data_IF_116985373695
#
_entry.id   IF_116985373695
#
_cell.length_a   1.000
_cell.length_b   1.000
_cell.length_c   1.000
_cell.angle_alpha   90.00
_cell.angle_beta   90.00
_cell.angle_gamma   90.00
#
_symmetry.space_group_name_H-M   'P 1'
#
loop_
_entity.id
_entity.type
_entity.pdbx_description
1 polymer ?
#
# COMPACT_ATOMS: atom_id res chain seq x y z
N UNK A 1 11.01 31.81 -9.97
CA UNK A 1 12.71 30.67 -10.32
C UNK A 1 12.41 29.82 -9.48
N UNK A 2 11.28 28.43 -10.35
CA UNK A 2 11.64 27.66 -8.86
C UNK A 2 12.88 27.14 -8.89
N UNK A 3 13.03 26.79 -7.59
CA UNK A 3 13.92 26.24 -7.15
C UNK A 3 13.80 24.36 -6.93
N UNK A 4 14.18 23.78 -8.17
CA UNK A 4 14.17 22.28 -8.27
C UNK A 4 15.56 22.12 -8.19
N UNK A 5 16.13 21.25 -7.51
CA UNK A 5 17.23 20.72 -6.90
C UNK A 5 17.41 19.94 -8.65
N UNK A 6 18.99 20.26 -8.39
CA UNK A 6 20.12 19.75 -9.46
C UNK A 6 19.75 17.81 -9.65
N UNK A 7 19.00 17.25 -10.55
CA UNK A 7 19.15 16.08 -10.81
C UNK A 7 20.10 15.68 -11.69
N UNK A 8 21.06 14.57 -11.50
CA UNK A 8 21.99 13.98 -11.87
C UNK A 8 21.71 12.69 -12.19
N UNK A 9 21.01 12.02 -13.00
CA UNK A 9 20.77 11.03 -13.28
C UNK A 9 20.02 10.75 -14.28
N UNK A 10 19.30 10.07 -14.14
CA UNK A 10 17.72 9.63 -14.61
C UNK A 10 16.91 10.16 -13.71
N UNK A 11 16.10 11.11 -14.12
CA UNK A 11 14.96 11.67 -13.51
C UNK A 11 13.97 11.21 -13.05
N UNK A 12 13.65 9.91 -13.21
CA UNK A 12 13.00 9.22 -12.47
C UNK A 12 13.08 8.11 -11.72
N UNK A 13 14.28 7.92 -11.79
CA UNK A 13 15.00 7.03 -10.91
C UNK A 13 14.58 8.06 -9.62
N UNK A 14 15.55 8.99 -9.52
CA UNK A 14 16.04 10.23 -8.64
C UNK A 14 13.91 11.15 -7.68
N UNK A 15 13.47 11.21 -8.70
CA UNK A 15 11.93 11.38 -8.04
C UNK A 15 11.09 10.50 -7.73
N UNK A 16 11.54 8.91 -7.92
CA UNK A 16 11.03 7.97 -7.70
C UNK A 16 11.47 7.39 -6.07
N UNK A 17 12.35 8.08 -5.64
CA UNK A 17 12.98 7.47 -3.94
C UNK A 17 12.47 9.06 -3.19
N UNK A 18 11.82 9.55 -3.51
CA UNK A 18 11.72 10.91 -2.87
C UNK A 18 9.85 11.06 -2.86
N UNK A 19 9.40 11.29 -1.88
CA UNK A 19 7.90 11.16 -1.50
C UNK A 19 7.83 12.62 -1.60
N UNK A 20 6.42 12.75 -2.16
CA UNK A 20 5.96 13.83 -1.83
C UNK A 20 5.96 15.00 -0.83
N UNK A 21 6.29 14.59 0.09
CA UNK A 21 6.79 15.60 1.44
C UNK A 21 8.04 15.86 1.55
N UNK A 22 8.97 14.68 0.72
CA UNK A 22 10.61 15.24 0.51
C UNK A 22 11.01 16.46 -0.23
N UNK A 23 9.89 16.84 -1.18
CA UNK A 23 9.70 17.90 -2.11
C UNK A 23 9.68 18.89 -1.41
N UNK A 24 10.25 20.25 -2.21
CA UNK A 24 10.20 21.98 -1.52
C UNK A 24 9.10 22.32 -2.26
N UNK A 25 8.61 23.29 -1.14
CA UNK A 25 7.28 24.07 -1.79
C UNK A 25 7.55 24.70 -3.19
N UNK A 26 8.48 24.63 -3.98
CA UNK A 26 8.69 25.68 -5.10
C UNK A 26 8.84 24.14 -5.95
N UNK A 27 9.10 22.88 -5.61
CA UNK A 27 9.19 21.38 -6.70
C UNK A 27 8.17 20.80 -6.73
N UNK A 28 6.77 21.28 -5.29
CA UNK A 28 5.68 20.68 -5.14
C UNK A 28 4.78 21.08 -6.27
N UNK A 29 4.72 23.01 -6.10
CA UNK A 29 4.28 23.52 -7.08
C UNK A 29 4.50 23.81 -9.13
N UNK A 30 5.44 23.03 -8.83
CA UNK A 30 5.61 22.62 -10.27
C UNK A 30 4.76 21.40 -11.12
N UNK A 31 5.35 20.18 -9.82
CA UNK A 31 4.86 19.32 -10.05
C UNK A 31 3.32 19.36 -10.17
N UNK A 32 2.69 19.80 -9.23
CA UNK A 32 1.15 20.28 -9.55
C UNK A 32 0.82 20.86 -10.58
N UNK A 33 1.75 21.84 -11.17
CA UNK A 33 1.44 22.28 -12.54
C UNK A 33 1.18 20.95 -13.67
N UNK A 34 2.26 20.21 -13.56
CA UNK A 34 1.85 19.35 -14.33
C UNK A 34 1.19 18.06 -14.25
N UNK A 35 0.03 18.59 -12.90
CA UNK A 35 -0.82 17.08 -12.94
C UNK A 35 -0.40 16.38 -11.65
N UNK A 36 0.19 16.33 -11.27
CA UNK A 36 0.57 15.97 -10.13
C UNK A 36 0.16 16.36 -8.81
N UNK A 37 -0.17 15.60 -7.51
CA UNK A 37 -0.46 15.82 -6.52
C UNK A 37 -0.27 14.40 -5.76
N UNK A 38 0.65 15.38 -4.15
CA UNK A 38 0.82 14.09 -3.56
C UNK A 38 -0.05 12.61 -3.22
N UNK A 39 -0.94 12.82 -3.60
CA UNK A 39 -2.15 11.65 -3.75
C UNK A 39 -1.82 10.95 -5.06
N UNK A 40 -1.19 11.63 -5.82
CA UNK A 40 -1.12 10.46 -7.08
C UNK A 40 0.78 10.32 -7.30
N UNK A 41 1.22 10.98 -6.44
CA UNK A 41 3.02 11.24 -6.19
C UNK A 41 3.42 9.76 -5.28
N UNK A 42 2.57 10.10 -4.11
CA UNK A 42 2.37 8.88 -3.01
C UNK A 42 1.65 7.82 -3.23
N UNK A 43 0.97 7.59 -4.40
CA UNK A 43 -0.06 6.58 -4.46
C UNK A 43 0.72 5.47 -3.85
N UNK A 44 0.98 4.91 -2.78
CA UNK A 44 1.01 3.85 -2.12
C UNK A 44 -0.39 3.55 -1.78
N UNK A 45 -1.07 2.53 -1.96
CA UNK A 45 -2.60 2.11 -1.31
C UNK A 45 -1.68 2.41 0.74
N UNK A 46 -2.80 3.68 0.70
CA UNK A 46 -2.28 3.97 2.42
C UNK A 46 -3.08 2.96 2.98
N UNK A 47 -3.02 1.84 3.11
CA UNK A 47 -3.28 0.66 3.76
C UNK A 47 -2.61 0.98 5.50
N UNK A 48 -3.87 1.35 6.33
CA UNK A 48 -3.91 1.65 7.48
C UNK A 48 -2.86 0.67 8.71
N UNK A 49 -2.02 1.90 9.07
CA UNK A 49 -1.17 1.02 10.02
C UNK A 49 -2.02 -0.24 11.03
N UNK A 50 -1.60 -1.32 11.38
CA UNK A 50 -2.30 -2.70 11.76
C UNK A 50 -2.56 -1.55 13.79
N UNK A 51 -1.52 -0.89 14.37
CA UNK A 51 -2.63 -0.27 15.10
C UNK A 51 -4.27 0.68 15.02
N UNK A 52 -4.19 1.35 13.75
CA UNK A 52 -5.05 2.02 13.36
C UNK A 52 -6.34 0.98 12.77
N UNK A 53 -6.08 0.08 12.57
CA UNK A 53 -7.24 -1.43 12.54
C UNK A 53 -8.19 -1.13 13.44
N UNK A 54 -9.20 -1.94 13.21
CA UNK A 54 -10.52 -1.77 14.60
C UNK A 54 -9.77 -3.27 14.90
N UNK A 55 -10.96 -3.23 16.32
CA UNK A 55 -10.02 -4.79 16.95
C UNK A 55 -10.83 -6.16 16.15
N UNK A 56 -11.87 -5.64 15.64
CA UNK A 56 -12.89 -6.64 14.46
C UNK A 56 -12.18 -6.98 13.44
N UNK A 57 -11.34 -6.19 13.08
CA UNK A 57 -10.59 -6.01 11.24
C UNK A 57 -9.36 -6.89 11.73
N UNK A 58 -8.58 -6.49 13.11
CA UNK A 58 -7.38 -6.94 13.50
C UNK A 58 -7.67 -8.71 14.05
N UNK A 59 -8.81 -8.90 13.96
CA UNK A 59 -8.77 -10.54 14.81
C UNK A 59 -9.54 -11.07 13.33
N UNK A 60 -10.00 -10.24 12.25
CA UNK A 60 -10.46 -11.19 10.67
C UNK A 60 -9.01 -11.43 10.29
N UNK A 61 -7.93 -10.28 10.30
CA UNK A 61 -6.65 -10.39 9.71
C UNK A 61 -5.90 -11.51 10.34
N UNK A 62 -5.83 -11.56 11.63
CA UNK A 62 -5.57 -12.93 12.69
C UNK A 62 -5.91 -13.94 12.13
N UNK A 63 -7.10 -14.00 11.69
CA UNK A 63 -7.70 -15.69 11.09
C UNK A 63 -6.75 -16.00 9.71
N UNK A 64 -6.79 -14.90 9.16
CA UNK A 64 -6.08 -14.86 8.05
C UNK A 64 -4.51 -15.53 7.87
N UNK A 65 -4.16 -15.21 9.39
CA UNK A 65 -2.48 -15.64 10.08
C UNK A 65 -1.58 -14.15 9.90
N UNK A 66 -2.09 -13.17 9.66
CA UNK A 66 -1.45 -11.99 9.80
C UNK A 66 -1.60 -11.10 10.93
N UNK A 67 -0.24 -11.05 11.15
CA UNK A 67 -0.10 -10.25 12.87
C UNK A 67 0.13 -8.60 12.21
N UNK A 68 0.77 -8.26 13.89
CA UNK A 68 1.46 -6.74 13.44
C UNK A 68 2.22 -6.55 12.69
N UNK A 69 3.26 -7.68 13.03
CA UNK A 69 5.13 -7.91 13.21
C UNK A 69 4.83 -8.30 11.10
N UNK A 70 4.06 -9.26 11.08
CA UNK A 70 3.60 -9.84 9.88
C UNK A 70 3.50 -8.46 8.68
N UNK A 71 2.44 -7.40 9.19
CA UNK A 71 1.77 -6.64 8.24
C UNK A 71 2.97 -5.21 8.30
N UNK A 72 3.39 -4.98 9.53
CA UNK A 72 4.34 -4.12 9.18
C UNK A 72 6.02 -4.67 9.34
N UNK A 73 5.89 -6.09 8.34
CA UNK A 73 7.35 -6.21 7.54
C UNK A 73 8.21 -6.57 8.49
N UNK A 74 8.25 -6.91 9.96
CA UNK A 74 8.98 -7.26 10.66
C UNK A 74 9.01 -8.63 10.72
N UNK A 75 7.80 -9.90 10.57
CA UNK A 75 7.99 -11.25 10.35
C UNK A 75 7.69 -11.41 9.12
N UNK A 76 7.61 -12.70 8.40
CA UNK A 76 6.83 -13.27 7.13
C UNK A 76 5.67 -13.22 7.00
N UNK A 77 5.13 -12.67 5.86
CA UNK A 77 3.90 -12.80 5.40
C UNK A 77 3.27 -14.29 5.78
N UNK A 78 1.50 -14.60 5.80
CA UNK A 78 1.15 -15.55 5.98
C UNK A 78 1.01 -15.96 5.01
N UNK A 79 0.84 -17.84 4.93
CA UNK A 79 0.25 -18.70 3.57
C UNK A 79 -0.57 -18.28 2.97
N UNK A 80 -1.88 -17.56 3.79
CA UNK A 80 -2.77 -17.01 3.35
C UNK A 80 -2.47 -16.20 2.46
N UNK A 81 -1.84 -14.85 2.20
CA UNK A 81 -1.60 -14.08 1.28
C UNK A 81 -0.75 -14.43 -0.14
N UNK A 82 -0.32 -15.46 0.09
CA UNK A 82 -0.08 -16.20 -1.26
C UNK A 82 -1.21 -16.97 -1.89
N UNK A 83 -2.12 -17.63 -1.56
CA UNK A 83 -3.04 -18.36 -1.96
C UNK A 83 -3.88 -17.61 -2.60
N UNK A 84 -4.64 -18.33 -3.55
CA UNK A 84 -5.74 -17.77 -4.13
C UNK A 84 -6.96 -17.99 -3.16
N UNK A 85 -8.49 -17.49 -3.45
CA UNK A 85 -9.64 -17.25 -2.68
C UNK A 85 -10.07 -18.90 -2.77
N UNK A 86 -9.84 -19.68 -3.64
CA UNK A 86 -9.99 -20.75 -3.60
C UNK A 86 -9.12 -22.04 -2.82
N UNK A 87 -7.99 -21.47 -2.84
CA UNK A 87 -6.99 -22.47 -1.55
C UNK A 87 -7.09 -22.26 -0.62
N UNK A 88 -8.33 -20.59 -0.05
CA UNK A 88 -7.90 -20.15 1.01
C UNK A 88 -9.24 -21.13 1.55
N UNK A 89 -8.91 -21.62 3.63
CA UNK A 89 -10.30 -22.14 4.03
C UNK A 89 -10.84 -21.73 4.15
N UNK A 90 -12.33 -22.40 4.85
CA UNK A 90 -13.42 -21.56 4.51
C UNK A 90 -13.51 -20.34 5.96
N UNK A 91 -12.62 -20.63 7.00
CA UNK A 91 -12.16 -19.68 8.02
C UNK A 91 -11.84 -18.60 7.66
N UNK A 92 -10.83 -18.57 6.94
CA UNK A 92 -9.99 -17.61 6.03
C UNK A 92 -10.93 -17.06 4.43
N UNK A 93 -12.14 -17.52 4.14
CA UNK A 93 -12.53 -16.51 3.20
C UNK A 93 -13.73 -15.88 3.85
N UNK A 94 -14.36 -16.73 4.55
CA UNK A 94 -15.43 -15.90 6.02
C UNK A 94 -14.78 -14.71 6.67
N UNK A 95 -13.38 -14.92 7.02
CA UNK A 95 -12.60 -13.57 7.45
C UNK A 95 -12.86 -12.41 6.18
N UNK A 96 -11.86 -12.63 5.47
CA UNK A 96 -11.74 -12.20 4.06
C UNK A 96 -13.26 -11.52 3.78
N UNK A 97 -14.20 -11.90 3.69
CA UNK A 97 -15.65 -11.51 3.29
C UNK A 97 -16.08 -10.52 4.29
N UNK A 98 -16.23 -10.66 5.69
CA UNK A 98 -15.89 -9.60 6.05
C UNK A 98 -15.44 -8.35 6.87
N UNK A 99 -14.50 -8.78 5.91
CA UNK A 99 -13.23 -7.26 5.64
C UNK A 99 -13.76 -6.81 4.48
N UNK A 100 -14.62 -7.47 3.44
CA UNK A 100 -15.35 -6.98 2.30
C UNK A 100 -14.32 -7.39 1.36
N UNK A 101 -13.64 -8.24 1.35
CA UNK A 101 -13.19 -8.78 -0.08
C UNK A 101 -14.11 -9.61 -0.69
N UNK A 102 -13.92 -9.71 -1.82
CA UNK A 102 -14.93 -10.66 -2.89
C UNK A 102 -13.30 -11.39 -3.79
N UNK A 103 -13.47 -13.05 -4.01
CA UNK A 103 -12.92 -13.82 -4.81
C UNK A 103 -12.00 -12.93 -5.56
N UNK A 104 -13.48 -12.37 -6.88
CA UNK A 104 -12.54 -11.54 -7.60
C UNK A 104 -11.75 -10.05 -6.93
N UNK A 105 -11.80 -9.58 -6.09
CA UNK A 105 -11.15 -8.54 -5.46
C UNK A 105 -9.74 -9.19 -4.68
N UNK A 106 -10.16 -10.51 -3.81
CA UNK A 106 -8.75 -11.12 -3.53
C UNK A 106 -7.79 -11.50 -4.92
N UNK A 107 -8.48 -12.43 -5.54
CA UNK A 107 -7.23 -12.71 -6.53
C UNK A 107 -7.37 -11.82 -7.44
N UNK A 108 -7.69 -10.25 -7.53
CA UNK A 108 -6.72 -9.24 -8.18
C UNK A 108 -5.91 -9.16 -8.13
N UNK A 109 -4.95 -10.05 -8.10
CA UNK A 109 -3.38 -9.56 -8.75
C UNK A 109 -3.88 -8.02 -9.59
N UNK A 110 -3.53 -7.20 -9.40
CA UNK A 110 -3.30 -5.97 -10.01
C UNK A 110 -1.76 -6.24 -10.55
N UNK A 111 -2.22 -6.53 -12.22
CA UNK A 111 -1.22 -6.68 -12.96
C UNK A 111 -1.11 -5.03 -13.40
N UNK A 112 -0.35 -4.73 -13.26
CA UNK A 112 0.55 -3.76 -14.06
C UNK A 112 0.09 -2.61 -15.19
#
# INVERSE_FOLDING_TARGET
>A
MANIREVTGDPNEFWSELSWADLTSDEQAVWTQLGWTEESWDEEEDFPEWDDLSSEDKKLWGILGWSKASWEGEDDIPESAEKLWEDLTSEEQAAATELGYTPEKWDDEETE
#
